data_IF_597955388585
#
_entry.id   IF_597955388585
#
_cell.length_a   1.000
_cell.length_b   1.000
_cell.length_c   1.000
_cell.angle_alpha   90.00
_cell.angle_beta   90.00
_cell.angle_gamma   90.00
#
_symmetry.space_group_name_H-M   'P 1'
#
loop_
_entity.id
_entity.type
_entity.pdbx_description
1 polymer ?
#
# COMPACT_ATOMS: atom_id res chain seq x y z
N UNK A 1 37.71 40.16 -35.22
CA UNK A 1 36.78 39.36 -35.80
C UNK A 1 36.13 38.11 -35.05
N UNK A 2 36.92 37.98 -33.62
CA UNK A 2 37.24 36.99 -33.01
C UNK A 2 35.72 37.24 -31.84
N UNK A 3 35.99 38.21 -31.21
CA UNK A 3 35.41 38.28 -29.84
C UNK A 3 33.87 38.49 -30.20
N UNK A 4 33.43 38.75 -31.17
CA UNK A 4 31.58 38.88 -30.76
C UNK A 4 31.09 37.53 -31.75
N UNK A 5 32.16 36.61 -32.33
CA UNK A 5 31.57 35.26 -32.40
C UNK A 5 31.66 34.48 -30.88
N UNK A 6 32.58 34.76 -30.17
CA UNK A 6 32.59 33.90 -28.69
C UNK A 6 31.60 34.61 -28.13
N UNK A 7 31.54 35.89 -27.83
CA UNK A 7 30.34 36.36 -26.99
C UNK A 7 28.54 35.33 -27.50
N UNK A 8 28.36 35.42 -28.95
CA UNK A 8 27.31 34.93 -29.27
C UNK A 8 27.17 33.26 -29.05
N UNK A 9 28.64 32.88 -29.04
CA UNK A 9 28.36 31.32 -28.65
C UNK A 9 28.16 30.83 -26.83
N UNK A 10 29.24 31.93 -26.65
CA UNK A 10 28.71 32.00 -24.96
C UNK A 10 27.22 32.15 -24.21
N UNK A 11 26.32 32.99 -25.36
CA UNK A 11 25.03 33.86 -24.55
C UNK A 11 24.11 32.89 -25.36
N UNK A 12 24.42 31.84 -26.43
CA UNK A 12 23.56 30.82 -27.14
C UNK A 12 23.65 29.58 -25.87
N UNK A 13 24.79 29.44 -25.08
CA UNK A 13 24.99 27.76 -24.53
C UNK A 13 24.46 28.70 -23.16
N UNK A 14 24.43 29.25 -22.71
CA UNK A 14 23.88 30.06 -21.19
C UNK A 14 22.30 29.67 -21.90
N UNK A 15 21.76 30.48 -22.89
CA UNK A 15 20.02 30.64 -22.85
C UNK A 15 19.54 28.62 -23.36
N UNK A 16 20.69 28.14 -23.98
CA UNK A 16 20.36 26.53 -24.50
C UNK A 16 20.41 25.87 -22.75
N UNK A 17 21.34 26.26 -21.96
CA UNK A 17 21.41 26.10 -20.44
C UNK A 17 20.31 25.90 -19.74
N UNK A 18 19.56 27.19 -19.83
CA UNK A 18 18.64 28.18 -18.56
C UNK A 18 17.12 27.33 -19.85
N UNK A 19 16.93 27.11 -20.75
CA UNK A 19 16.25 26.07 -21.94
C UNK A 19 16.51 24.60 -21.33
N UNK A 20 17.30 24.14 -20.61
CA UNK A 20 16.98 22.61 -20.11
C UNK A 20 16.86 22.91 -19.02
N UNK A 21 17.68 23.75 -18.13
CA UNK A 21 17.38 23.69 -17.03
C UNK A 21 15.42 24.40 -16.43
N UNK A 22 15.07 24.98 -17.53
CA UNK A 22 13.18 25.14 -17.05
C UNK A 22 12.73 24.37 -17.78
N UNK A 23 13.30 23.28 -18.63
CA UNK A 23 12.44 22.01 -19.50
C UNK A 23 12.28 20.78 -18.70
N UNK A 24 13.48 20.48 -17.74
CA UNK A 24 13.26 19.44 -16.40
C UNK A 24 13.23 20.32 -15.02
N UNK A 25 12.22 20.01 -14.99
CA UNK A 25 11.62 19.81 -13.14
C UNK A 25 10.35 21.05 -12.95
N UNK A 26 9.34 20.82 -13.15
CA UNK A 26 8.20 21.30 -12.65
C UNK A 26 8.32 20.23 -11.41
N UNK A 27 9.40 20.49 -10.57
CA UNK A 27 8.91 19.97 -8.86
C UNK A 27 7.79 20.92 -8.57
N UNK A 28 6.14 20.03 -9.07
CA UNK A 28 5.29 20.84 -8.56
C UNK A 28 5.20 20.98 -7.19
N UNK A 29 4.68 22.46 -6.86
CA UNK A 29 4.31 22.14 -5.43
C UNK A 29 3.20 21.41 -5.44
N UNK A 30 3.11 20.84 -4.36
CA UNK A 30 2.38 19.74 -3.93
C UNK A 30 0.86 20.28 -4.32
N UNK A 31 -0.49 19.83 -4.41
CA UNK A 31 -1.43 20.22 -4.69
C UNK A 31 -2.25 21.05 -3.29
N UNK A 32 -2.47 22.53 -3.23
CA UNK A 32 -3.01 22.41 -2.17
C UNK A 32 -4.10 22.52 -1.77
N UNK A 33 -5.19 22.31 -2.98
CA UNK A 33 -6.62 21.76 -2.41
C UNK A 33 -7.20 20.53 -1.56
N UNK A 34 -7.70 20.24 -1.07
CA UNK A 34 -8.06 18.80 -0.58
C UNK A 34 -9.53 18.25 -1.28
N UNK A 35 -9.65 16.84 -1.26
CA UNK A 35 -11.05 16.58 -1.98
C UNK A 35 -11.06 15.51 -1.50
N UNK A 36 -13.00 15.24 -0.84
CA UNK A 36 -13.29 13.81 -0.84
C UNK A 36 -14.64 13.87 -1.93
N UNK A 37 -14.55 12.64 -2.53
CA UNK A 37 -15.26 11.54 -3.38
C UNK A 37 -15.78 11.31 -3.13
N UNK A 38 -17.69 10.95 -2.73
CA UNK A 38 -18.55 10.18 -2.26
C UNK A 38 -19.01 9.51 -3.68
N UNK A 39 -19.61 8.44 -3.86
CA UNK A 39 -20.78 7.76 -4.87
C UNK A 39 -21.80 7.26 -4.28
N UNK A 40 -23.03 7.06 -4.94
CA UNK A 40 -23.83 5.94 -4.81
C UNK A 40 -24.59 6.00 -5.93
N UNK A 41 -25.01 4.44 -6.02
CA UNK A 41 -25.70 3.92 -7.01
C UNK A 41 -24.90 3.10 -7.29
N UNK A 42 -25.19 2.13 -9.04
CA UNK A 42 -24.44 1.16 -9.28
C UNK A 42 -23.18 1.46 -10.08
N UNK A 43 -22.29 0.95 -8.97
CA UNK A 43 -20.80 0.60 -9.55
C UNK A 43 -20.25 1.66 -8.27
N UNK A 44 -20.88 2.57 -7.74
CA UNK A 44 -20.58 3.67 -7.21
C UNK A 44 -18.62 4.10 -6.72
N UNK A 45 -18.39 2.42 -6.03
CA UNK A 45 -16.96 2.56 -5.41
C UNK A 45 -16.18 2.67 -6.76
N UNK A 46 -16.86 1.98 -7.87
CA UNK A 46 -15.63 2.16 -8.77
C UNK A 46 -15.38 3.53 -9.27
N UNK A 47 -17.00 4.30 -9.72
CA UNK A 47 -16.79 5.68 -10.41
C UNK A 47 -15.74 6.71 -9.32
N UNK A 48 -16.08 6.55 -7.95
CA UNK A 48 -15.53 7.35 -7.12
C UNK A 48 -13.53 7.10 -7.19
N UNK A 49 -13.47 5.78 -7.07
CA UNK A 49 -12.03 5.42 -7.37
C UNK A 49 -11.30 5.82 -8.58
N UNK A 50 -11.99 5.62 -9.43
CA UNK A 50 -11.27 6.18 -10.90
C UNK A 50 -11.35 7.49 -11.17
N UNK A 51 -12.32 8.32 -10.29
CA UNK A 51 -12.26 9.66 -10.42
C UNK A 51 -11.37 10.03 -9.65
N UNK A 52 -10.97 9.37 -8.65
CA UNK A 52 -10.00 9.67 -7.50
C UNK A 52 -8.21 9.79 -7.91
N UNK A 53 -8.50 8.67 -8.61
CA UNK A 53 -7.21 8.06 -9.34
C UNK A 53 -6.71 9.28 -10.73
N UNK A 54 -7.76 9.90 -11.42
CA UNK A 54 -7.96 10.75 -12.45
C UNK A 54 -7.61 11.72 -12.03
N UNK A 55 -7.79 12.20 -10.34
CA UNK A 55 -7.77 13.60 -9.77
C UNK A 55 -6.10 13.49 -9.62
N UNK A 56 -5.67 12.14 -8.76
CA UNK A 56 -4.14 11.97 -8.27
C UNK A 56 -3.22 12.02 -9.18
N UNK A 57 -3.24 11.55 -10.46
CA UNK A 57 -2.84 11.44 -11.75
C UNK A 57 -2.67 12.94 -12.32
N UNK A 58 -3.06 13.94 -11.93
CA UNK A 58 -2.74 15.19 -12.30
C UNK A 58 -2.44 16.43 -11.03
N UNK A 59 -2.16 15.79 -10.24
CA UNK A 59 -1.74 16.69 -8.73
C UNK A 59 -2.75 17.98 -8.60
N UNK A 60 -3.92 17.79 -9.32
CA UNK A 60 -4.86 18.48 -8.87
C UNK A 60 -5.27 18.65 -7.44
N UNK A 61 -5.56 17.44 -6.56
CA UNK A 61 -6.52 17.33 -5.41
C UNK A 61 -5.32 16.45 -4.65
N UNK A 62 -5.47 16.52 -3.20
CA UNK A 62 -5.29 15.27 -2.36
C UNK A 62 -6.31 14.82 -1.92
N UNK A 63 -6.31 13.48 -2.41
CA UNK A 63 -8.22 12.99 -1.92
C UNK A 63 -7.88 11.88 -1.23
N UNK A 64 -8.76 12.54 -0.22
CA UNK A 64 -8.74 12.37 1.76
C UNK A 64 -10.02 10.63 1.39
N UNK A 65 -9.63 10.02 2.61
CA UNK A 65 -10.74 9.00 2.12
C UNK A 65 -12.11 9.28 2.87
N UNK A 66 -13.11 8.39 2.07
CA UNK A 66 -14.61 9.36 2.42
C UNK A 66 -14.32 9.36 4.18
N UNK A 67 -15.46 9.64 4.54
CA UNK A 67 -16.03 10.82 5.87
C UNK A 67 -14.51 11.16 6.77
N UNK A 68 -13.53 11.88 5.62
CA UNK A 68 -12.63 12.88 6.61
C UNK A 68 -13.41 14.12 6.27
N UNK A 69 -13.08 14.71 7.27
CA UNK A 69 -14.29 15.79 7.89
C UNK A 69 -13.21 17.41 7.86
N UNK A 70 -12.17 17.46 7.88
CA UNK A 70 -11.12 18.63 7.98
C UNK A 70 -11.47 20.31 7.24
N UNK A 71 -11.38 20.65 8.11
CA UNK A 71 -11.71 22.07 7.38
C UNK A 71 -11.01 22.85 6.15
N UNK A 72 -11.99 22.61 4.78
CA UNK A 72 -11.50 23.63 3.89
C UNK A 72 -11.22 22.31 2.56
N UNK A 73 -11.71 21.20 2.84
CA UNK A 73 -11.80 19.89 2.06
C UNK A 73 -13.35 20.05 1.08
N UNK A 74 -13.22 20.13 -0.27
CA UNK A 74 -13.79 20.00 -1.34
C UNK A 74 -14.92 18.51 -1.05
N UNK A 75 -15.74 18.67 -1.27
CA UNK A 75 -16.84 17.84 -1.02
C UNK A 75 -17.54 17.31 -2.52
N UNK A 76 -17.14 16.24 -2.83
CA UNK A 76 -17.50 15.83 -4.47
C UNK A 76 -18.80 14.12 -4.23
N UNK A 77 -19.77 15.17 -4.98
CA UNK A 77 -20.60 13.90 -4.23
C UNK A 77 -21.17 13.12 -5.77
N UNK A 78 -21.38 12.17 -6.48
CA UNK A 78 -21.86 11.64 -7.25
C UNK A 78 -23.32 10.73 -7.19
N UNK A 79 -23.87 11.05 -8.01
CA UNK A 79 -25.24 9.94 -7.66
C UNK A 79 -24.99 9.43 -9.78
N UNK A 80 -25.00 8.19 -9.76
CA UNK A 80 -24.94 7.40 -10.65
C UNK A 80 -26.23 6.47 -11.19
N UNK A 81 -26.44 6.16 -12.32
CA UNK A 81 -27.77 5.63 -12.74
C UNK A 81 -27.50 4.70 -13.72
N UNK A 82 -27.75 3.51 -14.19
CA UNK A 82 -27.35 2.79 -15.31
C UNK A 82 -28.53 2.60 -15.58
N UNK A 83 -28.56 3.11 -17.20
CA UNK A 83 -29.95 3.02 -18.31
C UNK A 83 -29.42 2.57 -19.77
N UNK A 84 -29.84 1.09 -19.69
CA UNK A 84 -28.81 -0.27 -20.54
C UNK A 84 -27.45 -0.35 -20.40
N UNK A 85 -26.97 0.32 -21.64
CA UNK A 85 -24.75 0.71 -21.63
C UNK A 85 -25.17 2.19 -21.41
N UNK A 86 -25.91 2.96 -21.15
CA UNK A 86 -25.38 4.23 -20.53
C UNK A 86 -25.14 4.44 -19.38
N UNK A 87 -24.41 4.97 -18.98
CA UNK A 87 -24.19 5.96 -17.46
C UNK A 87 -24.63 7.04 -17.34
N UNK A 88 -25.47 7.16 -16.62
CA UNK A 88 -26.14 9.02 -15.98
C UNK A 88 -25.83 9.37 -15.08
N UNK A 89 -24.80 10.34 -14.77
CA UNK A 89 -23.80 11.14 -14.09
C UNK A 89 -24.50 11.99 -13.67
N UNK A 90 -25.00 12.17 -12.34
CA UNK A 90 -25.18 13.34 -11.60
C UNK A 90 -24.06 14.02 -10.68
N UNK A 91 -23.64 15.30 -10.58
CA UNK A 91 -22.20 15.37 -9.33
C UNK A 91 -22.59 16.90 -8.82
N UNK A 92 -22.34 16.80 -7.63
CA UNK A 92 -22.55 17.98 -6.94
C UNK A 92 -20.83 18.79 -6.52
N UNK A 93 -20.33 19.49 -6.47
CA UNK A 93 -19.55 19.91 -6.04
C UNK A 93 -19.37 20.98 -4.95
N UNK A 94 -18.92 20.99 -3.62
CA UNK A 94 -19.38 21.77 -2.21
C UNK A 94 -21.07 22.02 -2.33
N UNK A 95 -21.72 21.11 -2.63
CA UNK A 95 -23.53 21.10 -2.86
C UNK A 95 -23.65 21.81 -4.19
N UNK A 96 -22.66 22.65 -4.70
CA UNK A 96 -23.34 23.22 -6.28
C UNK A 96 -23.83 22.09 -7.31
N UNK A 97 -24.25 22.06 -7.86
CA UNK A 97 -24.91 21.36 -8.82
C UNK A 97 -23.67 21.28 -9.92
N UNK A 98 -23.24 20.11 -10.42
CA UNK A 98 -22.55 19.97 -11.77
C UNK A 98 -23.38 19.64 -12.80
N UNK A 99 -23.26 20.12 -14.40
CA UNK A 99 -23.54 19.55 -15.79
C UNK A 99 -23.88 18.39 -15.54
N UNK A 100 -25.13 17.56 -15.76
CA UNK A 100 -25.46 16.12 -15.96
C UNK A 100 -24.72 16.05 -17.07
N UNK A 101 -23.99 14.09 -16.38
CA UNK A 101 -23.37 13.85 -17.99
C UNK A 101 -24.00 12.69 -18.24
N UNK A 102 -24.41 11.96 -19.74
CA UNK A 102 -24.38 10.95 -19.81
C UNK A 102 -24.46 10.37 -21.14
N UNK A 103 -24.15 9.25 -21.28
CA UNK A 103 -23.06 8.07 -22.54
C UNK A 103 -22.79 7.20 -21.94
N UNK A 104 -21.32 6.87 -22.73
CA UNK A 104 -20.51 5.39 -22.17
C UNK A 104 -20.36 5.64 -20.62
N UNK A 105 -19.66 4.62 -19.81
CA UNK A 105 -19.26 5.30 -18.77
C UNK A 105 -17.48 6.13 -18.86
N UNK A 106 -17.00 5.89 -19.89
CA UNK A 106 -15.88 6.93 -20.21
C UNK A 106 -16.57 8.27 -20.72
N UNK A 107 -17.39 8.23 -21.61
CA UNK A 107 -17.90 9.50 -21.78
C UNK A 107 -18.66 10.53 -21.11
N UNK A 108 -19.09 9.65 -19.57
CA UNK A 108 -19.49 10.11 -18.54
C UNK A 108 -19.00 11.00 -17.80
N UNK A 109 -17.82 9.95 -17.23
CA UNK A 109 -16.95 10.33 -16.45
C UNK A 109 -15.50 11.44 -17.15
N UNK A 110 -15.55 11.19 -18.27
CA UNK A 110 -14.92 12.59 -19.27
C UNK A 110 -15.65 13.39 -19.22
N UNK A 111 -16.91 13.51 -19.20
CA UNK A 111 -17.70 14.89 -19.09
C UNK A 111 -17.60 15.47 -17.67
N UNK A 112 -17.86 14.50 -16.63
CA UNK A 112 -17.54 14.90 -15.04
C UNK A 112 -16.26 15.67 -14.71
N UNK A 113 -14.91 15.10 -15.41
CA UNK A 113 -13.28 15.29 -15.22
C UNK A 113 -13.63 16.81 -15.82
N UNK A 114 -14.37 17.12 -17.42
CA UNK A 114 -14.18 18.56 -17.33
C UNK A 114 -14.73 19.31 -16.42
N UNK A 115 -15.99 19.21 -16.52
CA UNK A 115 -16.76 20.59 -14.87
C UNK A 115 -16.26 20.02 -13.78
N UNK A 116 -15.01 19.19 -13.52
CA UNK A 116 -14.15 19.53 -12.23
C UNK A 116 -13.01 20.33 -12.47
N UNK A 117 -12.46 20.21 -13.94
CA UNK A 117 -11.51 21.61 -14.18
C UNK A 117 -10.30 19.90 -14.71
N UNK A 118 -10.73 18.58 -14.05
CA UNK A 118 -9.60 17.68 -14.40
C UNK A 118 -9.47 17.40 -16.23
N UNK A 119 -8.04 17.17 -17.10
CA UNK A 119 -7.88 16.71 -17.56
C UNK A 119 -8.66 15.14 -18.09
N UNK A 120 -9.83 14.86 -19.07
CA UNK A 120 -10.16 13.79 -19.02
C UNK A 120 -9.48 12.47 -19.38
N UNK A 121 -9.82 11.56 -18.56
CA UNK A 121 -9.42 10.09 -18.58
C UNK A 121 -9.19 9.69 -20.36
N UNK A 122 -8.16 9.13 -20.95
CA UNK A 122 -8.36 8.44 -22.35
C UNK A 122 -8.64 7.08 -21.71
N UNK A 123 -8.37 6.52 -23.17
CA UNK A 123 -8.27 5.14 -22.79
C UNK A 123 -7.40 3.91 -22.24
N UNK A 124 -6.44 4.89 -22.06
CA UNK A 124 -5.55 3.78 -21.23
C UNK A 124 -6.15 3.63 -19.34
N UNK A 125 -7.13 4.70 -18.96
CA UNK A 125 -7.24 5.14 -17.38
C UNK A 125 -8.96 4.60 -17.40
N UNK A 126 -9.61 4.26 -18.96
CA UNK A 126 -11.08 3.86 -18.50
C UNK A 126 -11.39 3.63 -20.04
N UNK A 127 -12.15 2.19 -20.25
CA UNK A 127 -12.14 1.82 -22.12
C UNK A 127 -13.99 2.01 -22.16
N UNK A 128 -13.80 2.07 -23.25
CA UNK A 128 -15.52 2.43 -24.19
C UNK A 128 -15.79 1.66 -23.57
N UNK A 129 -17.68 1.86 -23.53
CA UNK A 129 -18.75 0.44 -24.01
C UNK A 129 -18.79 -0.41 -22.88
N UNK A 130 -18.92 -1.37 -23.14
CA UNK A 130 -19.24 -2.56 -22.16
C UNK A 130 -17.88 -3.17 -20.80
N UNK A 131 -16.73 -2.41 -21.85
CA UNK A 131 -15.48 -2.83 -20.79
C UNK A 131 -15.54 -2.00 -19.93
N UNK A 132 -16.31 -0.78 -20.17
CA UNK A 132 -16.09 0.65 -19.17
C UNK A 132 -16.88 0.11 -17.91
N UNK A 133 -18.02 -0.48 -17.87
CA UNK A 133 -18.90 -0.97 -17.20
C UNK A 133 -18.45 -2.07 -16.23
N UNK A 134 -17.69 -2.79 -17.10
CA UNK A 134 -16.88 -4.31 -16.34
C UNK A 134 -15.81 -4.09 -15.14
N UNK A 135 -15.00 -2.58 -16.02
CA UNK A 135 -13.90 -2.05 -15.45
C UNK A 135 -14.39 -1.46 -14.41
N UNK A 136 -15.38 -0.08 -14.00
CA UNK A 136 -16.42 0.26 -12.80
C UNK A 136 -16.96 -0.79 -11.49
N UNK A 137 -17.34 -2.10 -11.76
CA UNK A 137 -17.37 -2.71 -11.42
C UNK A 137 -16.37 -3.38 -10.98
N UNK A 138 -15.39 -4.67 -11.63
CA UNK A 138 -14.60 -4.43 -10.95
C UNK A 138 -13.61 -3.81 -9.56
N UNK A 139 -13.65 -2.61 -10.11
CA UNK A 139 -12.71 -1.65 -9.47
C UNK A 139 -13.45 -1.42 -7.77
N UNK A 140 -15.32 -1.28 -7.53
CA UNK A 140 -15.71 -1.02 -6.86
C UNK A 140 -16.24 -2.42 -6.25
N UNK A 141 -16.26 -3.20 -6.70
CA UNK A 141 -16.39 -5.22 -5.71
C UNK A 141 -15.70 -5.24 -4.65
N UNK A 142 -16.72 -5.43 -3.51
CA UNK A 142 -16.36 -5.82 -2.29
C UNK A 142 -16.96 -7.25 -2.09
N UNK A 143 -16.49 -8.02 -1.25
CA UNK A 143 -17.02 -9.43 -0.69
C UNK A 143 -17.75 -10.49 -1.25
N UNK A 144 -18.86 -10.28 -2.19
CA UNK A 144 -20.01 -11.27 -2.20
C UNK A 144 -19.59 -11.90 -3.38
N UNK A 145 -18.04 -12.15 -4.71
CA UNK A 145 -17.86 -12.89 -5.44
C UNK A 145 -16.81 -13.58 -5.19
N UNK A 146 -16.33 -14.80 -5.21
CA UNK A 146 -15.18 -15.43 -5.03
C UNK A 146 -14.16 -14.97 -5.81
N UNK A 147 -12.45 -14.89 -5.19
CA UNK A 147 -11.50 -14.03 -5.74
C UNK A 147 -11.58 -14.50 -7.10
N UNK A 148 -11.36 -15.95 -7.21
CA UNK A 148 -11.21 -16.77 -8.63
C UNK A 148 -12.35 -16.11 -9.79
N UNK A 149 -13.66 -16.26 -9.81
CA UNK A 149 -14.77 -15.29 -10.18
C UNK A 149 -14.34 -14.30 -11.00
N UNK A 150 -13.78 -12.90 -9.75
CA UNK A 150 -13.45 -11.79 -10.31
C UNK A 150 -12.11 -11.96 -11.14
N UNK A 151 -11.29 -13.08 -10.88
CA UNK A 151 -9.92 -12.89 -11.68
C UNK A 151 -9.93 -12.87 -12.73
N UNK A 152 -11.25 -14.09 -13.13
CA UNK A 152 -11.62 -14.77 -14.52
C UNK A 152 -12.02 -13.62 -15.45
N UNK A 153 -12.73 -12.72 -14.88
CA UNK A 153 -13.36 -11.36 -15.40
C UNK A 153 -12.45 -10.50 -15.78
N UNK A 154 -11.90 -10.01 -14.84
CA UNK A 154 -10.29 -9.27 -15.01
C UNK A 154 -9.58 -9.64 -15.76
N UNK A 155 -9.01 -10.80 -16.05
CA UNK A 155 -8.13 -11.36 -17.18
C UNK A 155 -9.15 -11.24 -18.29
N UNK A 156 -9.87 -11.46 -18.73
CA UNK A 156 -10.82 -11.08 -19.72
C UNK A 156 -11.31 -9.73 -20.24
N UNK A 157 -11.02 -8.91 -19.23
CA UNK A 157 -11.00 -7.71 -19.61
C UNK A 157 -9.82 -7.25 -19.73
N UNK A 158 -8.59 -7.16 -19.18
CA UNK A 158 -7.33 -7.45 -19.79
C UNK A 158 -6.96 -7.98 -21.27
N UNK A 159 -7.51 -9.03 -22.01
CA UNK A 159 -7.32 -9.50 -23.00
C UNK A 159 -7.78 -8.57 -23.90
N UNK A 160 -9.32 -7.99 -23.70
CA UNK A 160 -10.28 -7.34 -24.60
C UNK A 160 -9.91 -5.79 -24.81
N UNK A 161 -8.64 -5.21 -23.64
CA UNK A 161 -8.67 -4.31 -23.20
C UNK A 161 -6.79 -3.93 -23.19
N UNK A 162 -6.10 -4.51 -23.68
CA UNK A 162 -4.43 -4.61 -23.59
C UNK A 162 -3.88 -3.31 -22.75
N UNK A 163 -4.19 -2.22 -23.31
CA UNK A 163 -3.93 -0.84 -23.00
C UNK A 163 -4.40 -0.33 -22.17
N UNK A 164 -5.49 -0.73 -21.31
CA UNK A 164 -5.96 0.03 -20.29
C UNK A 164 -5.13 -0.25 -19.10
N UNK A 165 -4.44 0.81 -18.35
CA UNK A 165 -4.00 0.46 -17.32
C UNK A 165 -4.84 0.12 -15.98
N UNK A 166 -5.77 0.55 -15.55
CA UNK A 166 -7.02 0.53 -14.60
C UNK A 166 -7.25 -0.76 -15.05
N UNK A 167 -7.80 -1.84 -15.83
CA UNK A 167 -7.51 -3.02 -15.51
C UNK A 167 -7.04 -3.90 -15.44
N UNK A 168 -5.47 -3.60 -15.68
CA UNK A 168 -3.95 -4.18 -15.52
C UNK A 168 -3.73 -4.11 -14.05
N UNK A 169 -4.36 -2.89 -13.08
CA UNK A 169 -4.32 -2.40 -11.79
C UNK A 169 -5.19 -3.70 -11.14
N UNK A 170 -6.83 -3.68 -11.81
CA UNK A 170 -7.55 -4.43 -11.46
C UNK A 170 -7.30 -5.77 -11.25
N UNK A 171 -6.56 -6.55 -12.30
CA UNK A 171 -5.93 -7.81 -12.45
C UNK A 171 -4.89 -8.33 -11.55
N UNK A 172 -3.99 -7.54 -11.78
CA UNK A 172 -2.92 -7.07 -10.90
C UNK A 172 -3.21 -7.62 -9.73
N UNK A 173 -3.94 -6.69 -8.54
CA UNK A 173 -4.69 -6.68 -7.62
C UNK A 173 -5.36 -7.35 -7.02
N UNK A 174 -6.07 -8.56 -7.65
CA UNK A 174 -6.79 -9.41 -7.78
C UNK A 174 -5.83 -10.49 -7.82
N UNK A 175 -4.53 -10.68 -8.49
CA UNK A 175 -3.73 -11.94 -8.38
C UNK A 175 -3.09 -11.40 -7.23
N UNK A 176 -2.11 -10.73 -6.65
CA UNK A 176 -1.95 -10.48 -5.34
C UNK A 176 -3.50 -11.27 -4.21
N UNK A 177 -4.20 -10.83 -4.08
CA UNK A 177 -5.24 -11.21 -3.34
C UNK A 177 -5.08 -12.30 -3.57
N UNK A 178 -5.18 -13.10 -4.99
CA UNK A 178 -5.46 -14.48 -4.83
C UNK A 178 -4.14 -15.61 -4.38
N UNK A 179 -3.14 -15.12 -4.72
CA UNK A 179 -2.02 -15.49 -4.12
C UNK A 179 -1.72 -15.70 -2.83
N UNK A 180 -2.49 -14.40 -1.52
CA UNK A 180 -2.58 -14.41 -0.26
C UNK A 180 -3.32 -15.47 -0.14
N UNK A 181 -4.23 -15.77 -0.42
CA UNK A 181 -5.89 -16.53 -0.24
C UNK A 181 -5.62 -18.11 -0.61
N UNK A 182 -4.63 -18.17 -1.45
CA UNK A 182 -4.40 -19.79 -1.99
C UNK A 182 -3.48 -20.54 -2.28
N UNK A 183 -2.88 -21.08 -0.91
CA UNK A 183 -1.49 -21.82 -0.98
C UNK A 183 -1.35 -23.06 -2.17
N UNK A 184 -2.61 -23.31 -2.75
CA UNK A 184 -2.10 -24.60 -4.04
C UNK A 184 -1.90 -24.59 -5.07
N UNK A 185 -1.82 -24.09 -5.77
CA UNK A 185 -1.65 -23.33 -7.23
C UNK A 185 -0.16 -23.20 -7.68
N UNK A 186 -0.21 -23.22 -9.14
CA UNK A 186 1.04 -23.01 -9.87
C UNK A 186 1.00 -21.57 -9.83
N UNK A 187 2.17 -21.05 -8.54
CA UNK A 187 2.27 -20.21 -7.72
C UNK A 187 3.17 -19.01 -8.82
N UNK A 188 4.22 -19.46 -9.30
CA UNK A 188 5.40 -19.19 -10.46
C UNK A 188 4.41 -18.07 -11.32
N UNK A 189 4.09 -18.47 -12.25
CA UNK A 189 2.85 -17.66 -12.88
C UNK A 189 1.88 -16.98 -12.90
N UNK A 190 1.43 -16.92 -11.78
CA UNK A 190 0.57 -16.02 -10.69
C UNK A 190 1.40 -14.54 -10.75
N UNK A 191 2.90 -14.97 -9.70
CA UNK A 191 3.55 -14.08 -9.49
C UNK A 191 3.82 -13.12 -10.76
N UNK A 192 4.44 -13.97 -11.83
CA UNK A 192 4.96 -13.17 -12.64
C UNK A 192 3.98 -12.03 -13.98
N UNK A 193 2.66 -13.18 -14.06
CA UNK A 193 1.37 -12.55 -14.11
C UNK A 193 0.95 -11.30 -13.08
N UNK A 194 1.21 -11.22 -12.31
CA UNK A 194 1.07 -9.73 -10.92
C UNK A 194 1.86 -8.61 -11.52
N UNK A 195 3.20 -9.41 -11.25
CA UNK A 195 4.32 -8.00 -11.88
C UNK A 195 4.28 -7.61 -13.34
N UNK A 196 3.56 -8.37 -14.75
CA UNK A 196 3.60 -8.12 -15.78
C UNK A 196 2.53 -7.91 -16.15
N UNK A 197 1.37 -7.40 -15.26
CA UNK A 197 0.53 -6.53 -15.01
C UNK A 197 0.86 -4.95 -14.70
N UNK A 198 1.19 -5.47 -13.75
CA UNK A 198 1.40 -3.89 -12.98
C UNK A 198 2.62 -3.19 -13.84
N UNK A 199 3.54 -3.97 -14.68
CA UNK A 199 4.69 -3.05 -15.06
C UNK A 199 3.70 -2.32 -16.21
N UNK A 200 3.41 -3.55 -17.28
CA UNK A 200 3.36 -3.00 -18.72
C UNK A 200 1.61 -2.02 -18.69
N UNK A 201 0.86 -1.84 -17.27
CA UNK A 201 -0.25 -1.14 -16.43
C UNK A 201 0.89 0.43 -16.21
N UNK A 202 2.23 0.47 -15.81
CA UNK A 202 2.64 1.42 -16.05
C UNK A 202 3.48 2.17 -17.24
N UNK A 203 3.53 1.04 -17.86
CA UNK A 203 4.22 1.28 -19.65
C UNK A 203 2.95 1.88 -20.61
N UNK A 204 1.48 1.39 -19.94
CA UNK A 204 0.62 1.99 -20.71
C UNK A 204 0.00 3.22 -19.68
N UNK A 205 0.45 3.97 -18.42
CA UNK A 205 -0.05 5.34 -17.92
C UNK A 205 0.96 5.17 -17.04
N UNK A 206 2.49 5.86 -17.40
CA UNK A 206 3.43 5.88 -16.21
C UNK A 206 3.23 6.89 -15.04
N UNK A 207 2.13 7.76 -15.38
CA UNK A 207 1.74 8.86 -13.73
C UNK A 207 0.72 8.13 -13.23
N UNK A 208 0.78 6.90 -13.50
CA UNK A 208 -0.69 6.61 -12.91
C UNK A 208 -0.20 6.10 -10.69
N UNK A 209 -0.35 6.79 -9.66
CA UNK A 209 0.24 6.68 -8.60
C UNK A 209 -0.61 5.78 -8.05
N UNK A 210 -1.79 4.87 -8.09
CA UNK A 210 -2.21 3.82 -7.20
C UNK A 210 -1.37 2.43 -7.53
N UNK A 211 -1.29 2.42 -9.51
CA UNK A 211 -0.73 1.21 -9.36
C UNK A 211 0.70 1.35 -8.82
N UNK A 212 1.48 2.91 -8.67
CA UNK A 212 2.81 2.33 -8.74
C UNK A 212 2.81 1.72 -7.13
N UNK A 213 1.73 2.33 -6.21
CA UNK A 213 1.68 2.64 -4.71
C UNK A 213 1.24 0.72 -4.91
N UNK A 214 0.60 -0.07 -5.21
CA UNK A 214 0.14 -0.79 -5.10
C UNK A 214 1.07 -2.37 -5.69
N UNK A 215 2.18 -1.82 -6.80
CA UNK A 215 3.44 -2.19 -7.12
C UNK A 215 4.45 -2.26 -6.08
N UNK A 216 4.66 -0.91 -5.65
CA UNK A 216 5.62 -0.66 -4.58
C UNK A 216 5.14 -1.93 -3.22
N UNK A 217 3.91 -1.87 -2.89
CA UNK A 217 3.81 -2.69 -1.74
C UNK A 217 3.59 -4.40 -2.24
N UNK A 218 3.44 -4.80 -3.52
CA UNK A 218 3.72 -6.14 -3.76
C UNK A 218 5.66 -6.49 -4.07
N UNK A 219 6.16 -5.44 -4.45
CA UNK A 219 7.23 -5.31 -4.87
C UNK A 219 8.10 -5.71 -3.13
N UNK A 220 7.98 -5.16 -2.10
CA UNK A 220 8.26 -4.97 -0.49
C UNK A 220 7.60 -6.29 -0.24
N UNK A 221 6.57 -6.99 0.03
CA UNK A 221 5.82 -8.19 0.22
C UNK A 221 6.28 -9.40 -0.37
N UNK A 222 7.30 -9.42 -1.76
CA UNK A 222 8.07 -10.60 -2.29
C UNK A 222 9.64 -10.05 -2.18
N UNK A 223 10.02 -8.97 -0.90
CA UNK A 223 11.36 -9.00 -0.84
C UNK A 223 12.18 -7.95 -1.59
N UNK A 224 11.53 -7.53 -2.28
CA UNK A 224 12.39 -6.96 -3.71
C UNK A 224 11.98 -4.73 -2.73
N UNK A 225 11.83 -5.03 -2.04
CA UNK A 225 11.85 -3.43 -1.49
C UNK A 225 12.84 -2.31 -1.75
N UNK A 226 13.83 -2.84 -2.28
CA UNK A 226 14.93 -1.70 -3.25
C UNK A 226 14.55 -1.53 -3.93
N UNK A 227 13.61 -1.68 -5.34
CA UNK A 227 12.79 -1.47 -6.07
C UNK A 227 11.37 -0.89 -6.09
N UNK A 228 10.77 -1.38 -4.86
CA UNK A 228 9.97 -0.71 -4.65
C UNK A 228 10.64 0.96 -4.33
N UNK A 229 11.58 1.35 -3.48
CA UNK A 229 11.87 2.35 -2.73
C UNK A 229 12.49 3.12 -4.45
N UNK A 230 13.34 2.24 -5.33
CA UNK A 230 13.51 2.81 -6.68
C UNK A 230 12.21 3.55 -7.21
N UNK A 231 10.48 3.18 -7.52
CA UNK A 231 9.75 2.96 -8.20
C UNK A 231 9.04 4.30 -7.12
N UNK A 232 9.03 4.44 -5.84
CA UNK A 232 8.54 5.51 -4.49
C UNK A 232 9.53 6.63 -5.07
N UNK A 233 10.95 6.81 -5.31
CA UNK A 233 11.61 8.15 -5.29
C UNK A 233 11.13 8.50 -6.66
N UNK A 234 11.21 7.40 -7.53
CA UNK A 234 10.70 8.36 -8.90
C UNK A 234 8.88 8.73 -8.98
N UNK A 235 8.45 7.89 -8.42
CA UNK A 235 6.88 8.24 -8.45
C UNK A 235 6.60 9.69 -7.50
N UNK A 236 7.22 9.81 -6.55
CA UNK A 236 7.27 11.08 -5.58
C UNK A 236 7.55 11.85 -6.18
N UNK A 237 8.17 12.29 -6.75
CA UNK A 237 9.04 13.76 -7.48
C UNK A 237 7.71 13.72 -8.83
N UNK A 238 7.37 12.68 -8.90
CA UNK A 238 6.23 13.17 -9.60
C UNK A 238 4.63 14.20 -9.04
N UNK A 239 4.73 13.03 -8.27
CA UNK A 239 3.53 13.37 -7.53
C UNK A 239 3.92 13.49 -5.90
N UNK A 240 4.48 14.70 -5.36
CA UNK A 240 4.93 14.89 -4.20
C UNK A 240 3.98 14.86 -3.32
N UNK A 241 2.45 15.02 -3.21
CA UNK A 241 1.58 15.23 -2.31
C UNK A 241 0.90 14.29 -2.33
N UNK A 242 1.16 13.25 -3.26
CA UNK A 242 0.10 11.74 -3.20
C UNK A 242 0.23 11.32 -1.73
N UNK A 243 -0.50 10.78 -1.22
CA UNK A 243 -0.55 10.32 0.39
C UNK A 243 -0.82 8.74 0.44
N UNK A 244 -0.72 7.95 -0.78
CA UNK A 244 -1.19 6.51 -0.94
C UNK A 244 0.45 6.61 -1.50
N UNK A 245 1.13 7.08 -1.96
CA UNK A 245 2.49 6.91 -2.59
C UNK A 245 3.25 6.72 -1.06
N UNK A 246 3.39 7.78 -0.27
CA UNK A 246 3.79 8.20 0.87
C UNK A 246 3.60 6.64 2.04
N UNK A 247 2.40 5.97 1.80
CA UNK A 247 1.97 4.78 2.50
C UNK A 247 3.19 3.90 2.15
N UNK A 248 3.48 3.52 0.70
CA UNK A 248 4.23 2.48 0.06
C UNK A 248 5.55 2.61 0.69
N UNK A 249 5.69 3.95 0.21
CA UNK A 249 7.19 4.94 0.69
C UNK A 249 7.43 3.92 2.40
N UNK A 250 6.86 4.51 3.10
CA UNK A 250 6.82 4.20 4.56
C UNK A 250 6.69 2.83 4.69
N UNK A 251 6.09 1.92 4.42
CA UNK A 251 5.95 0.40 4.26
C UNK A 251 7.52 -0.55 3.76
N UNK A 252 8.01 0.36 2.32
CA UNK A 252 8.84 -0.41 1.88
C UNK A 252 10.59 0.44 2.81
N UNK A 253 10.05 1.12 3.03
CA UNK A 253 11.63 1.74 3.87
C UNK A 253 11.43 0.87 5.20
N UNK A 254 10.56 0.64 6.11
CA UNK A 254 10.43 0.11 7.18
C UNK A 254 10.65 -1.34 7.25
N UNK A 255 10.30 -1.81 6.25
CA UNK A 255 10.22 -3.40 5.56
C UNK A 255 12.12 -3.50 5.46
N UNK A 256 12.39 -2.88 5.23
CA UNK A 256 13.97 -2.64 4.82
C UNK A 256 14.83 -1.63 6.02
N UNK A 257 14.34 -1.43 6.80
CA UNK A 257 14.75 -0.99 8.53
C UNK A 257 15.04 0.61 8.51
N UNK A 258 15.00 1.54 7.74
CA UNK A 258 15.02 2.82 7.17
C UNK A 258 13.75 3.78 7.97
N UNK A 259 13.69 2.94 9.49
CA UNK A 259 12.34 3.22 10.44
C UNK A 259 12.48 4.67 10.41
N UNK A 260 13.69 5.86 10.46
CA UNK A 260 13.61 7.59 10.14
C UNK A 260 13.02 7.70 8.93
N UNK A 261 13.01 7.21 7.46
CA UNK A 261 12.44 7.41 6.58
C UNK A 261 11.11 7.51 6.44
N UNK A 262 10.49 6.12 7.33
CA UNK A 262 9.33 5.44 7.59
C UNK A 262 8.84 6.52 8.34
N UNK A 263 9.26 7.13 9.63
CA UNK A 263 8.63 7.97 10.27
C UNK A 263 8.74 9.38 9.98
N UNK A 264 9.85 9.65 9.30
CA UNK A 264 9.30 11.05 8.47
C UNK A 264 8.17 11.13 7.31
N UNK A 265 8.11 10.16 6.62
CA UNK A 265 7.45 9.93 5.46
C UNK A 265 5.88 9.84 6.02
N UNK A 266 5.56 9.58 6.59
CA UNK A 266 4.64 9.40 8.08
C UNK A 266 4.08 10.65 8.17
N UNK A 267 5.09 11.37 8.87
CA UNK A 267 4.95 13.06 9.06
C UNK A 267 4.02 13.31 7.95
N UNK A 268 4.99 13.59 6.92
CA UNK A 268 4.91 14.35 5.96
C UNK A 268 3.09 14.28 5.21
N UNK A 269 2.84 12.32 5.18
CA UNK A 269 1.74 12.42 4.90
C UNK A 269 0.57 12.98 5.89
N UNK A 270 0.56 13.19 7.24
CA UNK A 270 -0.28 13.69 7.92
C UNK A 270 -0.29 15.21 7.84
N UNK A 271 0.95 16.42 7.88
CA UNK A 271 0.62 17.16 7.19
C UNK A 271 0.29 17.45 5.95
N UNK A 272 0.10 16.73 5.03
CA UNK A 272 -0.48 16.99 3.76
C UNK A 272 -2.10 16.61 4.01
N UNK A 273 -2.50 15.47 4.91
CA UNK A 273 -3.97 15.08 5.04
C UNK A 273 -4.32 16.14 5.63
N UNK A 274 -3.76 16.95 6.57
CA UNK A 274 -4.26 17.95 7.33
C UNK A 274 -5.09 17.79 8.94
N UNK A 275 -4.17 16.11 9.22
CA UNK A 275 -4.44 15.63 10.63
C UNK A 275 -3.56 14.97 10.94
N UNK A 276 -3.75 14.93 12.43
CA UNK A 276 -2.37 14.23 13.39
C UNK A 276 -2.29 12.74 12.66
N UNK A 277 -1.50 12.07 13.42
CA UNK A 277 -0.61 10.98 12.71
C UNK A 277 -2.40 9.77 13.39
N UNK A 278 -2.22 9.88 15.11
CA UNK A 278 -3.29 9.54 15.48
C UNK A 278 -4.81 9.36 15.29
N UNK A 279 -5.16 10.25 14.28
CA UNK A 279 -6.53 10.69 13.86
C UNK A 279 -6.18 9.93 12.22
N UNK A 280 -5.65 9.10 11.86
CA UNK A 280 -5.78 8.60 10.40
C UNK A 280 -5.48 7.46 10.43
N UNK A 281 -6.70 6.69 10.19
CA UNK A 281 -7.52 5.21 9.58
C UNK A 281 -6.21 4.46 9.08
N UNK A 282 -4.82 4.70 9.63
CA UNK A 282 -4.12 3.44 9.31
C UNK A 282 -3.02 2.66 10.05
N UNK A 283 -2.91 1.69 10.87
CA UNK A 283 -1.50 0.94 11.38
C UNK A 283 -0.59 0.96 10.46
N UNK A 284 0.82 1.67 11.07
CA UNK A 284 1.93 1.28 10.25
C UNK A 284 3.24 0.84 11.50
N UNK A 285 3.35 0.05 11.39
CA UNK A 285 4.88 -0.53 12.41
C UNK A 285 5.54 -0.36 12.44
N UNK A 286 6.15 0.89 12.08
CA UNK A 286 7.15 2.16 12.56
C UNK A 286 7.21 2.31 13.79
N UNK A 287 6.07 2.64 14.03
CA UNK A 287 6.37 3.32 15.61
C UNK A 287 6.35 1.71 16.52
N UNK A 288 5.94 1.24 16.38
CA UNK A 288 6.21 -0.51 16.99
C UNK A 288 7.49 -0.59 17.09
N UNK A 289 8.04 -0.92 16.09
CA UNK A 289 9.77 -1.13 15.70
C UNK A 289 10.45 -0.24 16.09
N UNK A 290 10.17 0.95 16.32
CA UNK A 290 10.88 2.42 17.08
C UNK A 290 10.71 1.81 18.85
N UNK A 291 9.59 1.28 18.82
CA UNK A 291 9.55 1.06 20.89
C UNK A 291 8.50 2.10 21.08
N UNK A 292 8.22 2.64 20.28
CA UNK A 292 7.44 3.61 20.91
C UNK A 292 5.95 3.30 20.57
N UNK A 293 5.83 2.44 21.63
CA UNK A 293 4.10 1.15 21.83
C UNK A 293 2.95 2.72 22.26
N UNK A 294 3.23 3.34 23.18
CA UNK A 294 2.19 4.06 23.57
C UNK A 294 1.38 5.57 22.22
N UNK A 295 2.47 5.64 21.73
CA UNK A 295 1.70 6.51 19.84
C UNK A 295 1.57 5.11 19.11
N UNK A 296 1.70 4.04 19.00
CA UNK A 296 1.07 3.01 17.78
C UNK A 296 -0.10 2.88 18.89
N UNK A 297 -0.19 2.64 19.92
CA UNK A 297 -1.68 2.34 20.72
C UNK A 297 -2.23 3.57 20.17
N UNK A 298 -2.06 4.72 19.96
CA UNK A 298 -2.92 6.09 20.34
C UNK A 298 -3.67 5.47 18.20
N UNK A 299 -2.61 5.21 17.60
CA UNK A 299 -2.82 4.99 15.67
C UNK A 299 -3.61 4.10 15.74
N UNK A 300 -3.82 3.01 16.80
CA UNK A 300 -4.55 1.60 16.48
C UNK A 300 -5.55 2.19 16.96
N UNK A 301 -6.21 2.81 17.85
CA UNK A 301 -7.30 3.56 18.44
C UNK A 301 -8.29 4.45 17.53
N UNK A 302 -7.58 4.73 16.23
CA UNK A 302 -8.14 5.41 15.50
C UNK A 302 -8.79 4.35 14.08
N UNK A 303 -8.48 3.32 14.18
CA UNK A 303 -8.66 1.74 13.47
C UNK A 303 -10.23 1.45 13.68
N UNK A 304 -11.17 1.17 12.21
CA UNK A 304 -12.29 0.54 12.97
C UNK A 304 -11.91 -0.93 13.76
N UNK A 305 -12.30 -1.33 14.38
CA UNK A 305 -12.62 -2.52 14.95
C UNK A 305 -12.33 -3.76 14.18
N UNK A 306 -11.45 -4.74 14.40
CA UNK A 306 -11.07 -5.90 13.20
C UNK A 306 -10.40 -6.67 13.55
N UNK A 307 -10.02 -8.01 13.24
CA UNK A 307 -8.76 -8.96 13.97
C UNK A 307 -7.28 -8.17 13.92
N UNK A 308 -7.11 -7.49 13.07
CA UNK A 308 -5.55 -7.14 12.59
C UNK A 308 -5.51 -6.06 13.71
N UNK A 309 -6.56 -4.99 14.19
CA UNK A 309 -6.44 -3.86 15.47
C UNK A 309 -6.61 -4.84 16.89
N UNK A 310 -7.55 -5.73 16.91
CA UNK A 310 -7.30 -6.56 18.04
C UNK A 310 -6.16 -7.43 18.61
N UNK A 311 -5.64 -8.01 17.02
CA UNK A 311 -4.14 -8.40 17.31
C UNK A 311 -3.27 -7.95 17.53
N UNK A 312 -2.93 -6.68 16.88
CA UNK A 312 -1.68 -5.24 17.40
C UNK A 312 -2.04 -5.40 18.50
N UNK A 313 -3.43 -4.96 19.01
CA UNK A 313 -3.55 -4.52 20.64
C UNK A 313 -3.05 -5.46 21.48
N UNK A 314 -3.56 -6.80 21.45
CA UNK A 314 -3.08 -8.10 22.14
C UNK A 314 -1.61 -8.33 22.27
N UNK A 315 -0.73 -8.00 20.98
CA UNK A 315 0.33 -7.47 21.06
C UNK A 315 1.43 -6.74 21.98
N UNK A 316 1.18 -5.88 21.60
CA UNK A 316 1.43 -4.60 22.08
C UNK A 316 1.73 -5.03 24.10
N UNK A 317 0.23 -5.10 24.18
CA UNK A 317 0.21 -6.00 25.65
C UNK A 317 0.84 -6.69 26.23
N UNK A 318 1.51 -8.12 25.09
CA UNK A 318 2.39 -8.45 25.60
C UNK A 318 4.30 -8.01 25.50
N UNK A 319 4.25 -7.08 24.87
CA UNK A 319 5.81 -6.81 24.65
C UNK A 319 5.65 -5.59 26.10
N UNK A 320 4.95 -5.28 26.20
CA UNK A 320 4.36 -4.33 27.53
C UNK A 320 4.59 -5.32 28.81
N UNK A 321 4.77 -6.23 29.21
CA UNK A 321 4.55 -7.44 30.36
C UNK A 321 3.09 -7.85 30.64
N UNK A 322 1.93 -7.31 30.25
CA UNK A 322 0.42 -7.54 30.50
C UNK A 322 0.28 -8.74 29.71
N UNK A 323 0.46 -10.28 29.81
CA UNK A 323 -0.36 -11.07 29.35
C UNK A 323 -1.94 -11.41 29.99
N UNK A 324 -2.32 -11.19 30.43
CA UNK A 324 -3.94 -11.01 31.05
C UNK A 324 -4.61 -10.16 29.90
N UNK A 325 -4.40 -8.99 29.55
CA UNK A 325 -4.74 -7.88 28.55
C UNK A 325 -4.87 -8.46 27.75
N UNK A 326 -3.43 -9.05 26.67
CA UNK A 326 -3.23 -9.72 25.66
C UNK A 326 -4.13 -10.37 25.34
N UNK A 327 -4.83 -11.40 26.48
CA UNK A 327 -5.23 -12.48 26.24
C UNK A 327 -6.85 -12.38 25.25
N UNK A 328 -7.15 -11.39 26.20
CA UNK A 328 -8.40 -10.83 26.26
C UNK A 328 -8.49 -10.24 24.64
N UNK A 329 -8.02 -9.21 23.89
CA UNK A 329 -7.45 -8.95 22.81
C UNK A 329 -7.56 -10.04 21.41
N UNK A 330 -6.30 -10.56 21.91
CA UNK A 330 -6.29 -11.86 21.31
C UNK A 330 -7.69 -12.95 20.76
N UNK A 331 -8.29 -13.16 21.74
CA UNK A 331 -9.69 -13.25 21.54
C UNK A 331 -10.90 -13.05 21.10
N UNK A 332 -10.87 -11.43 21.38
CA UNK A 332 -11.67 -11.05 20.34
C UNK A 332 -11.01 -10.68 19.12
N UNK A 333 -9.88 -10.76 18.27
CA UNK A 333 -8.97 -11.37 17.15
C UNK A 333 -10.07 -12.42 16.47
N UNK A 334 -9.67 -13.78 17.37
CA UNK A 334 -10.16 -15.03 17.02
C UNK A 334 -11.90 -15.47 17.31
N UNK A 335 -12.43 -14.12 17.28
CA UNK A 335 -14.34 -14.50 17.57
C UNK A 335 -14.81 -15.04 15.89
N UNK A 336 -15.28 -16.50 16.44
CA UNK A 336 -15.32 -17.06 15.33
C UNK A 336 -16.89 -16.00 14.27
N UNK A 337 -16.46 -16.23 12.89
CA UNK A 337 -17.49 -15.41 11.64
C UNK A 337 -16.20 -14.61 11.31
N UNK A 338 -14.94 -13.95 11.92
CA UNK A 338 -14.14 -13.27 11.48
C UNK A 338 -13.88 -13.56 10.18
N UNK A 339 -13.52 -14.63 9.59
CA UNK A 339 -12.68 -15.17 8.23
C UNK A 339 -11.72 -15.76 8.63
N UNK A 340 -10.92 -16.27 7.53
CA UNK A 340 -9.38 -16.81 8.41
C UNK A 340 -8.29 -16.07 7.61
N UNK A 341 -8.43 -15.00 7.80
CA UNK A 341 -7.21 -14.32 7.46
C UNK A 341 -5.95 -14.29 8.56
N UNK A 342 -4.56 -13.91 8.01
CA UNK A 342 -3.10 -14.57 9.18
C UNK A 342 -3.42 -13.86 10.02
N UNK A 343 -4.02 -12.60 10.70
CA UNK A 343 -3.91 -12.05 11.90
C UNK A 343 -4.92 -12.90 13.04
N UNK A 344 -6.34 -13.54 12.49
CA UNK A 344 -6.64 -13.97 13.30
C UNK A 344 -6.10 -15.47 13.40
N UNK A 345 -5.57 -15.81 12.86
CA UNK A 345 -4.73 -17.35 13.34
C UNK A 345 -3.57 -17.45 13.80
N UNK A 346 -3.17 -16.09 13.50
CA UNK A 346 -1.83 -15.51 14.70
C UNK A 346 -2.10 -15.46 15.95
N UNK A 347 -3.50 -14.69 16.11
CA UNK A 347 -4.36 -14.14 17.21
C UNK A 347 -4.55 -15.47 18.34
N UNK A 348 -5.26 -16.36 17.57
CA UNK A 348 -5.57 -17.95 17.84
C UNK A 348 -4.28 -18.65 18.59
N UNK A 349 -2.98 -18.47 17.94
CA UNK A 349 -1.60 -18.92 18.48
C UNK A 349 -1.29 -17.86 20.08
N UNK A 350 -1.61 -16.95 20.31
CA UNK A 350 -1.21 -16.14 21.08
C UNK A 350 -2.11 -16.36 22.04
N UNK A 351 -3.39 -16.53 21.99
CA UNK A 351 -4.57 -16.64 22.79
C UNK A 351 -4.31 -18.08 23.72
N UNK A 352 -3.46 -18.81 22.73
CA UNK A 352 -3.96 -20.23 23.41
C UNK A 352 -2.10 -20.37 24.38
N UNK A 353 -1.02 -19.98 23.93
CA UNK A 353 -0.05 -19.55 24.46
C UNK A 353 -0.37 -18.46 25.70
N UNK A 354 -1.21 -17.30 25.65
CA UNK A 354 -1.40 -16.85 26.84
C UNK A 354 -2.25 -17.74 27.57
N UNK A 355 -2.99 -18.61 27.58
CA UNK A 355 -4.00 -19.65 28.74
C UNK A 355 -2.88 -20.41 28.73
N UNK A 356 -1.64 -21.07 28.67
CA UNK A 356 -0.65 -21.63 29.18
C UNK A 356 -0.75 -22.83 28.34
N UNK A 357 -1.73 -22.69 27.29
CA UNK A 357 -1.70 -24.00 25.89
C UNK A 357 -0.76 -24.63 25.26
N UNK A 358 0.81 -24.16 25.76
CA UNK A 358 1.81 -24.05 24.92
C UNK A 358 1.83 -25.46 24.12
N UNK A 359 1.37 -26.31 23.75
CA UNK A 359 1.35 -27.38 23.13
C UNK A 359 0.47 -27.28 21.83
N UNK A 360 -0.41 -27.03 21.78
CA UNK A 360 -1.46 -26.52 21.22
C UNK A 360 -1.40 -25.25 20.37
N UNK A 361 -0.84 -24.40 20.93
CA UNK A 361 -0.11 -23.06 20.64
C UNK A 361 0.70 -23.29 19.43
N UNK A 362 1.62 -24.04 19.57
CA UNK A 362 3.01 -24.70 18.79
C UNK A 362 2.68 -25.55 18.00
N UNK A 363 1.46 -26.21 17.97
CA UNK A 363 1.01 -27.24 16.62
C UNK A 363 -0.44 -25.82 15.88
N UNK A 364 -0.46 -25.13 16.37
CA UNK A 364 -1.61 -24.02 15.39
C UNK A 364 -0.08 -23.25 14.78
N UNK A 365 0.80 -22.82 15.26
CA UNK A 365 2.06 -21.92 15.02
C UNK A 365 2.35 -22.80 13.61
N UNK A 366 3.04 -24.18 13.55
CA UNK A 366 3.56 -24.98 13.09
C UNK A 366 2.37 -25.31 11.40
N UNK A 367 1.34 -25.56 11.70
CA UNK A 367 0.30 -25.62 10.65
C UNK A 367 0.13 -24.20 9.69
N UNK A 368 0.28 -22.70 10.62
CA UNK A 368 0.43 -21.74 9.77
C UNK A 368 1.24 -21.50 9.23
N UNK A 369 2.46 -22.36 9.86
CA UNK A 369 3.52 -22.14 9.05
C UNK A 369 3.73 -23.12 7.95
N UNK A 370 3.73 -24.20 7.82
CA UNK A 370 3.21 -25.05 6.82
C UNK A 370 2.61 -24.90 6.03
N UNK A 371 1.45 -23.94 6.06
CA UNK A 371 0.29 -23.56 5.08
C UNK A 371 1.57 -21.99 4.50
N UNK A 372 1.89 -21.23 5.43
CA UNK A 372 2.63 -20.00 4.60
C UNK A 372 3.89 -20.55 3.94
N UNK A 373 4.66 -21.58 4.07
CA UNK A 373 5.51 -22.40 3.22
C UNK A 373 4.88 -22.57 1.72
N UNK A 374 3.82 -23.21 1.58
CA UNK A 374 2.94 -23.87 0.50
C UNK A 374 2.41 -21.87 -0.40
N UNK A 375 2.57 -20.92 0.12
CA UNK A 375 2.17 -19.52 -0.23
C UNK A 375 3.23 -18.71 -0.49
N UNK A 376 3.28 -18.60 -2.34
CA UNK A 376 4.35 -17.36 -2.69
C UNK A 376 4.52 -16.27 -2.63
N UNK A 377 3.81 -15.85 -1.90
CA UNK A 377 3.75 -14.34 -1.44
C UNK A 377 4.56 -14.58 0.13
N UNK A 378 6.01 -13.90 -0.07
CA UNK A 378 6.76 -15.03 0.84
C UNK A 378 6.70 -13.68 2.55
N UNK A 379 5.99 -12.69 2.61
CA UNK A 379 6.43 -11.89 3.19
C UNK A 379 6.89 -11.37 4.17
N UNK A 380 8.53 -11.06 3.93
CA UNK A 380 9.05 -10.99 5.48
C UNK A 380 9.05 -10.44 6.41
N UNK A 381 7.65 -9.12 6.61
CA UNK A 381 7.52 -8.74 7.97
C UNK A 381 6.48 -9.61 8.52
N UNK A 382 5.28 -10.41 7.82
CA UNK A 382 4.70 -11.59 8.90
C UNK A 382 5.24 -12.74 9.10
N UNK A 383 6.62 -13.16 8.54
CA UNK A 383 7.28 -14.46 8.70
C UNK A 383 7.90 -13.92 9.78
N UNK A 384 8.66 -12.69 9.90
CA UNK A 384 9.02 -12.65 11.31
C UNK A 384 8.46 -12.37 12.41
N UNK A 385 6.90 -12.50 11.96
CA UNK A 385 6.00 -12.39 13.73
C UNK A 385 5.92 -13.79 13.61
N UNK A 386 5.90 -14.85 13.07
CA UNK A 386 6.03 -16.25 13.38
C UNK A 386 7.18 -16.46 14.15
N UNK A 387 8.40 -15.69 13.85
CA UNK A 387 9.99 -16.10 14.58
C UNK A 387 9.16 -15.59 15.74
N UNK A 388 9.06 -14.41 16.10
CA UNK A 388 8.39 -13.85 17.69
C UNK A 388 7.47 -14.59 18.50
N UNK A 389 6.51 -15.21 17.32
CA UNK A 389 5.55 -16.59 18.13
C UNK A 389 6.41 -17.70 18.76
N UNK A 390 7.15 -18.45 17.71
CA UNK A 390 8.21 -19.49 18.14
C UNK A 390 9.00 -18.70 19.35
N UNK A 391 9.85 -17.66 19.57
CA UNK A 391 10.44 -17.23 20.78
C UNK A 391 9.56 -16.85 22.13
N UNK A 392 8.47 -16.77 21.85
CA UNK A 392 7.35 -16.17 22.98
C UNK A 392 6.85 -17.71 23.63
N UNK A 393 6.95 -18.83 22.79
CA UNK A 393 6.66 -20.10 22.99
C UNK A 393 8.11 -21.03 23.76
N UNK A 394 8.88 -19.95 23.44
CA UNK A 394 10.25 -21.06 23.87
C UNK A 394 10.71 -21.50 22.89
N UNK A 395 11.19 -21.86 21.46
CA UNK A 395 11.66 -22.43 20.57
C UNK A 395 12.31 -21.60 20.06
N UNK A 396 13.91 -21.15 20.59
CA UNK A 396 14.59 -19.82 20.43
C UNK A 396 15.10 -20.89 18.93
N UNK A 397 15.59 -22.07 18.83
CA UNK A 397 16.36 -22.30 17.71
C UNK A 397 15.24 -22.18 16.28
N UNK A 398 14.01 -22.54 16.52
CA UNK A 398 13.33 -22.48 15.44
C UNK A 398 12.59 -20.86 14.99
N UNK A 399 12.80 -20.02 16.31
CA UNK A 399 12.44 -18.71 16.24
C UNK A 399 13.85 -17.95 15.40
N UNK A 400 14.98 -18.80 15.24
CA UNK A 400 16.56 -17.98 14.47
C UNK A 400 15.87 -18.28 13.20
N UNK A 401 16.12 -19.99 12.92
CA UNK A 401 15.63 -20.49 11.55
C UNK A 401 14.62 -19.66 10.86
N UNK A 402 13.37 -18.97 11.45
CA UNK A 402 12.09 -18.79 11.14
C UNK A 402 12.83 -16.86 10.89
N UNK A 403 13.38 -16.18 11.78
CA UNK A 403 13.89 -15.18 11.15
C UNK A 403 15.05 -15.09 10.75
N UNK A 404 15.38 -15.59 10.18
CA UNK A 404 17.07 -15.65 8.73
C UNK A 404 15.84 -15.62 7.87
N UNK A 405 14.57 -16.57 7.88
CA UNK A 405 13.98 -16.79 6.29
C UNK A 405 13.30 -15.30 6.43
N UNK A 406 13.08 -14.84 7.23
CA UNK A 406 12.26 -13.41 7.35
C UNK A 406 13.45 -12.41 6.54
N UNK A 407 14.31 -12.36 6.56
CA UNK A 407 15.67 -11.37 6.04
C UNK A 407 16.14 -12.48 4.86
N UNK A 408 15.56 -13.07 4.57
CA UNK A 408 16.34 -13.45 3.04
C UNK A 408 14.96 -12.79 2.45
N UNK A 409 13.45 -13.26 2.82
CA UNK A 409 12.24 -12.61 2.40
C UNK A 409 12.46 -11.25 2.15
N UNK A 410 13.47 -10.50 2.84
CA UNK A 410 13.42 -8.93 2.96
C UNK A 410 13.11 -8.10 3.65
N UNK A 411 12.30 -8.82 4.99
CA UNK A 411 12.47 -7.78 6.21
C UNK A 411 13.81 -7.24 6.84
N UNK A 412 14.32 -6.65 6.92
CA UNK A 412 15.84 -6.44 7.17
C UNK A 412 16.05 -5.19 8.35
N UNK A 413 14.65 -5.10 9.06
CA UNK A 413 14.50 -4.04 9.75
C UNK A 413 15.93 -4.60 11.30
N UNK A 414 16.91 -4.58 11.36
CA UNK A 414 18.04 -4.88 11.90
C UNK A 414 17.73 -4.45 13.62
N UNK A 415 17.23 -3.01 13.49
CA UNK A 415 16.84 -2.49 14.71
C UNK A 415 15.83 -2.84 15.28
N UNK A 416 14.55 -3.63 14.99
CA UNK A 416 13.81 -4.40 15.54
C UNK A 416 14.35 -5.98 15.98
N UNK A 417 15.32 -6.57 15.13
CA UNK A 417 15.78 -7.62 15.71
C UNK A 417 16.22 -7.61 16.74
N UNK A 418 17.33 -6.77 16.83
CA UNK A 418 18.11 -7.00 18.14
C UNK A 418 16.97 -6.24 19.02
N UNK A 419 15.97 -5.54 19.21
CA UNK A 419 15.49 -5.39 20.30
C UNK A 419 14.14 -6.17 20.56
N UNK A 420 13.29 -6.82 19.73
CA UNK A 420 12.26 -7.47 19.89
C UNK A 420 12.38 -8.58 21.06
N UNK A 421 11.31 -8.18 22.29
CA UNK A 421 11.88 -9.23 23.45
C UNK A 421 11.32 -10.72 23.18
N UNK A 422 11.04 -11.25 22.57
CA UNK A 422 10.56 -12.59 22.15
C UNK A 422 11.61 -13.20 21.12
N UNK A 423 12.57 -12.77 20.70
CA UNK A 423 13.89 -12.80 20.05
C UNK A 423 14.96 -12.87 21.32
N UNK A 424 14.68 -12.44 22.29
CA UNK A 424 15.64 -13.00 23.28
C UNK A 424 16.74 -13.41 23.85
N UNK A 425 15.88 -15.18 23.43
CA UNK A 425 16.76 -16.35 23.55
C UNK A 425 17.35 -16.75 22.43
N UNK A 426 16.93 -16.70 20.90
CA UNK A 426 17.37 -17.04 19.85
C UNK A 426 18.70 -15.72 19.67
N UNK A 427 18.81 -14.77 20.49
CA UNK A 427 20.13 -13.72 20.32
C UNK A 427 21.37 -14.29 20.75
N UNK A 428 21.00 -15.93 21.70
CA UNK A 428 22.08 -16.18 22.62
C UNK A 428 22.88 -17.69 21.50
N UNK A 429 22.13 -17.66 20.51
CA UNK A 429 22.13 -18.92 19.82
C UNK A 429 24.00 -18.39 18.83
N UNK A 430 24.33 -18.98 18.58
CA UNK A 430 25.98 -18.91 17.50
C UNK A 430 25.79 -18.49 16.05
N UNK A 431 24.46 -18.46 15.43
CA UNK A 431 24.42 -18.05 14.34
C UNK A 431 23.52 -16.85 14.56
N UNK A 432 23.07 -16.05 15.30
CA UNK A 432 22.20 -14.76 15.38
C UNK A 432 23.28 -13.90 15.27
N UNK A 433 24.89 -14.10 15.62
CA UNK A 433 26.16 -12.86 15.17
C UNK A 433 26.07 -12.94 13.51
N UNK A 434 25.98 -13.78 12.78
CA UNK A 434 26.19 -13.72 11.08
C UNK A 434 24.78 -13.43 10.97
N UNK A 435 23.53 -13.45 11.48
CA UNK A 435 21.88 -13.14 10.81
C UNK A 435 22.22 -11.40 11.20
N UNK A 436 22.93 -10.98 12.11
CA UNK A 436 22.90 -9.47 12.76
C UNK A 436 23.97 -8.63 12.00
N UNK A 437 25.16 -9.48 11.48
CA UNK A 437 25.89 -8.75 10.71
C UNK A 437 25.28 -8.54 9.14
N UNK A 438 24.39 -9.60 8.53
CA UNK A 438 24.06 -9.58 7.38
C UNK A 438 23.10 -8.26 7.32
N UNK A 439 21.88 -8.34 8.32
CA UNK A 439 20.74 -7.43 8.34
C UNK A 439 21.78 -5.87 8.40
N UNK A 440 22.62 -5.57 9.60
CA UNK A 440 23.28 -4.46 9.37
C UNK A 440 23.93 -3.86 8.36
N UNK A 441 24.53 -5.04 7.74
CA UNK A 441 25.39 -4.45 6.17
C UNK A 441 24.26 -4.25 4.98
N UNK A 442 22.85 -5.10 5.00
CA UNK A 442 22.12 -4.85 4.01
C UNK A 442 21.43 -2.98 4.11
N UNK A 443 20.74 -3.11 5.38
CA UNK A 443 20.11 -1.80 6.24
C UNK A 443 21.68 -0.53 5.94
N UNK A 444 22.66 -0.86 6.30
CA UNK A 444 23.86 0.67 5.73
C UNK A 444 23.62 0.80 4.34
N UNK A 445 24.09 -0.19 3.62
CA UNK A 445 24.15 0.05 2.23
C UNK A 445 22.66 0.83 1.30
N UNK A 446 21.50 0.37 2.22
CA UNK A 446 20.02 0.91 1.48
C UNK A 446 20.22 2.09 2.26
N UNK A 447 20.31 2.74 3.47
CA UNK A 447 20.27 3.83 3.78
C UNK A 447 21.35 4.70 3.54
N UNK A 448 22.48 4.37 3.02
CA UNK A 448 23.49 5.23 1.63
C UNK A 448 22.90 5.28 0.60
N UNK A 449 22.10 4.22 -0.32
CA UNK A 449 20.85 4.71 -1.38
C UNK A 449 19.91 5.43 -1.17
N UNK A 450 19.23 5.40 -0.02
CA UNK A 450 17.94 5.89 0.34
C UNK A 450 17.83 6.79 1.18
N UNK A 451 18.58 8.14 1.32
CA UNK A 451 18.58 9.12 2.46
C UNK A 451 17.00 9.28 2.38
N UNK A 452 16.68 10.32 3.56
CA UNK A 452 15.22 11.32 3.57
C UNK A 452 15.25 12.18 2.39
N UNK A 453 16.64 12.62 2.29
CA UNK A 453 16.78 13.74 1.40
C UNK A 453 16.61 13.19 0.02
N UNK A 454 16.66 12.30 -0.32
CA UNK A 454 16.32 11.71 -2.04
C UNK A 454 14.42 12.22 -2.20
N UNK A 455 14.25 11.80 -1.07
CA UNK A 455 12.24 11.81 -1.11
C UNK A 455 12.05 13.49 -1.00
N UNK A 456 12.91 14.23 -0.64
CA UNK A 456 12.63 15.59 -0.51
C UNK A 456 12.00 15.55 0.94
N UNK A 457 12.35 14.69 2.16
CA UNK A 457 12.17 15.02 3.50
C UNK A 457 13.07 15.82 4.61
#
# INVERSE_FOLDING_TARGET
MNARRAWVAWTLAVAAGLCIYTGFHRVGSPPSERAVITADGPCAAGAERILSDLAECQDRWIVLPPGSTPFGVRQIRLHLRRDGNRLDLQGELDGRPLPAQSGTPAEALAGLARALNLRPADHSLIPDGLAGWELLDLAGRGQDETTQALLARAEALVRAEPRCAAARLAYGTLLTRFLVEHSAFDTLDAQAACEFNFREGLAALPDYPRLAELYAIHLTDIGRSREALDLMRDTLRRHPGNLKLLNALAYAARASGLLDLADRTLDRRAKLAGQPRGQQALSDNTLLYQGRFVAFEAELAALPSGPMKAFYQGYVRLLQGDPAGAATHFQEADRPGLGSSLFVRLAHVYALACNGQRFEALAALDALEAERDQIHLPDGEFTFKLAEAYGFLGEPGHALDVAQRASVQGFDCADWFERAPFLAEARKLPKWRSLDQHLREREALTEAAYPPSAFGM
#
